data_IF_783684464780
#
_entry.id   IF_783684464780
#
_cell.length_a   1.000
_cell.length_b   1.000
_cell.length_c   1.000
_cell.angle_alpha   90.00
_cell.angle_beta   90.00
_cell.angle_gamma   90.00
#
_symmetry.space_group_name_H-M   'P 1'
#
loop_
_entity.id
_entity.type
_entity.pdbx_description
1 polymer ?
#
# COMPACT_ATOMS: atom_id res chain seq x y z
N UNK A 1 3.33 -13.53 14.80
CA UNK A 1 2.32 -12.35 14.04
C UNK A 1 1.05 -13.29 14.05
N UNK A 2 0.16 -12.62 14.24
CA UNK A 2 -1.29 -12.88 14.93
C UNK A 2 -1.82 -14.31 14.33
N UNK A 3 -1.87 -15.30 15.02
CA UNK A 3 -2.44 -17.08 14.74
C UNK A 3 -3.77 -16.84 14.53
N UNK A 4 -4.66 -16.22 15.29
CA UNK A 4 -5.68 -15.73 15.04
C UNK A 4 -6.15 -15.11 13.70
N UNK A 5 -5.60 -14.03 12.86
CA UNK A 5 -5.66 -13.21 11.41
C UNK A 5 -5.25 -14.38 10.80
N UNK A 6 -4.70 -15.73 10.60
CA UNK A 6 -4.29 -16.55 9.71
C UNK A 6 -5.47 -17.85 10.49
N UNK A 7 -6.06 -18.12 11.09
CA UNK A 7 -7.01 -18.77 11.52
C UNK A 7 -8.39 -17.90 10.69
N UNK A 8 -8.59 -17.08 10.94
CA UNK A 8 -9.73 -16.19 10.79
C UNK A 8 -9.63 -16.79 9.02
N UNK A 9 -8.56 -16.08 8.13
CA UNK A 9 -8.04 -16.76 6.81
C UNK A 9 -8.45 -17.83 6.40
N UNK A 10 -8.24 -18.69 6.72
CA UNK A 10 -8.51 -20.43 6.63
C UNK A 10 -9.44 -20.71 7.14
N UNK A 11 -11.03 -20.10 7.72
CA UNK A 11 -11.85 -20.31 8.08
C UNK A 11 -12.74 -20.75 7.87
N UNK A 12 -12.53 -19.63 6.37
CA UNK A 12 -14.05 -19.07 5.50
C UNK A 12 -14.24 -20.18 4.76
N UNK A 13 -13.58 -21.21 4.73
CA UNK A 13 -14.39 -22.58 3.53
C UNK A 13 -14.00 -22.08 1.88
N UNK A 14 -13.62 -20.85 1.89
CA UNK A 14 -13.44 -20.31 0.17
C UNK A 14 -11.93 -20.33 -0.44
N UNK A 15 -11.99 -21.08 -1.24
CA UNK A 15 -10.95 -21.34 -2.61
C UNK A 15 -10.33 -19.94 -3.13
N UNK A 16 -9.31 -19.31 -2.71
CA UNK A 16 -9.15 -17.98 -3.23
C UNK A 16 -8.57 -17.90 -4.51
N UNK A 17 -8.49 -17.24 -5.67
CA UNK A 17 -7.59 -17.43 -6.86
C UNK A 17 -6.90 -15.96 -7.01
N UNK A 18 -5.85 -15.95 -6.21
CA UNK A 18 -5.00 -14.85 -6.09
C UNK A 18 -4.30 -14.30 -7.65
N UNK A 19 -4.06 -15.25 -8.72
CA UNK A 19 -3.40 -14.95 -10.08
C UNK A 19 -5.01 -14.34 -10.93
N UNK A 20 -5.97 -14.79 -10.71
CA UNK A 20 -6.96 -14.58 -11.56
C UNK A 20 -7.55 -13.30 -11.06
N UNK A 21 -7.13 -12.90 -9.75
CA UNK A 21 -7.77 -11.62 -9.46
C UNK A 21 -6.75 -10.48 -9.74
N UNK A 22 -5.28 -11.03 -9.62
CA UNK A 22 -4.11 -10.17 -10.39
C UNK A 22 -4.76 -9.71 -12.00
N UNK A 23 -5.02 -11.05 -12.76
CA UNK A 23 -4.95 -10.67 -14.26
C UNK A 23 -6.46 -9.91 -14.11
N UNK A 24 -7.41 -9.94 -13.53
CA UNK A 24 -8.51 -9.37 -13.41
C UNK A 24 -8.54 -7.71 -12.98
N UNK A 25 -7.88 -7.42 -11.90
CA UNK A 25 -7.45 -5.75 -11.54
C UNK A 25 -6.16 -5.12 -12.71
N UNK A 26 -5.21 -5.76 -12.88
CA UNK A 26 -4.53 -5.27 -14.03
C UNK A 26 -5.09 -4.98 -15.26
N UNK A 27 -5.98 -5.97 -15.81
CA UNK A 27 -6.81 -5.64 -16.76
C UNK A 27 -7.60 -4.37 -17.04
N UNK A 28 -8.69 -4.53 -15.80
CA UNK A 28 -9.42 -3.16 -15.59
C UNK A 28 -9.05 -2.19 -15.09
N UNK A 29 -8.01 -1.90 -14.44
CA UNK A 29 -7.32 -0.72 -14.80
C UNK A 29 -6.55 -0.21 -15.69
N UNK A 30 -5.93 -1.18 -16.59
CA UNK A 30 -4.98 -0.73 -17.57
C UNK A 30 -5.78 -0.42 -18.75
N UNK A 31 -6.67 -1.12 -18.94
CA UNK A 31 -7.52 -0.63 -19.93
C UNK A 31 -8.36 0.99 -20.08
N UNK A 32 -7.89 1.17 -18.50
CA UNK A 32 -8.55 3.00 -18.65
C UNK A 32 -6.86 3.83 -18.68
N UNK A 33 -6.22 2.90 -17.58
CA UNK A 33 -4.44 4.41 -18.02
C UNK A 33 -3.48 4.19 -19.03
N UNK A 34 -3.79 2.55 -20.07
CA UNK A 34 -3.56 2.90 -21.26
C UNK A 34 -3.69 3.81 -22.06
N UNK A 35 -5.29 3.79 -22.76
CA UNK A 35 -5.38 5.21 -23.52
C UNK A 35 -5.48 6.70 -22.62
N UNK A 36 -5.15 6.49 -21.38
CA UNK A 36 -4.96 8.06 -20.47
C UNK A 36 -3.73 8.52 -21.35
N UNK A 37 -2.79 7.95 -21.40
CA UNK A 37 -1.04 8.35 -21.72
C UNK A 37 -1.00 9.05 -23.25
N UNK A 38 -2.16 8.37 -24.05
CA UNK A 38 -2.91 9.65 -25.36
C UNK A 38 -3.32 10.38 -24.83
N UNK A 39 -3.51 10.88 -24.09
CA UNK A 39 -4.95 11.95 -24.04
C UNK A 39 -4.30 13.01 -22.89
N UNK A 40 -5.16 13.91 -22.78
CA UNK A 40 -4.75 15.30 -21.97
C UNK A 40 -5.62 16.19 -21.34
N UNK A 41 -5.68 15.91 -20.14
CA UNK A 41 -6.47 17.32 -19.11
C UNK A 41 -7.66 16.58 -18.59
N UNK A 42 -9.04 16.93 -18.73
CA UNK A 42 -9.61 16.32 -17.96
C UNK A 42 -10.38 14.71 -18.24
N UNK A 43 -9.69 14.32 -20.01
CA UNK A 43 -10.37 13.04 -19.90
C UNK A 43 -9.12 12.12 -19.68
N UNK A 44 -8.09 12.54 -19.56
CA UNK A 44 -6.85 11.37 -19.04
C UNK A 44 -7.10 11.18 -17.12
N UNK A 45 -7.55 12.56 -16.99
CA UNK A 45 -8.04 12.34 -15.37
C UNK A 45 -9.18 11.82 -15.17
N UNK A 46 -10.34 11.74 -16.01
CA UNK A 46 -11.51 10.74 -15.83
C UNK A 46 -10.99 9.15 -15.75
N UNK A 47 -9.88 9.02 -17.00
CA UNK A 47 -9.58 7.79 -17.28
C UNK A 47 -8.70 6.47 -16.13
N UNK A 48 -7.94 8.20 -15.81
CA UNK A 48 -6.74 7.36 -14.43
C UNK A 48 -7.64 7.04 -13.09
N UNK A 49 -8.83 8.03 -12.68
CA UNK A 49 -9.87 7.73 -11.50
C UNK A 49 -10.72 6.33 -11.99
N UNK A 50 -11.07 6.05 -13.59
CA UNK A 50 -11.64 4.69 -13.55
C UNK A 50 -11.03 3.83 -13.26
N UNK A 51 -9.76 3.95 -13.81
CA UNK A 51 -8.45 2.99 -13.40
C UNK A 51 -8.34 2.56 -11.76
N UNK A 52 -8.20 3.52 -11.13
CA UNK A 52 -7.89 3.99 -9.85
C UNK A 52 -9.26 3.12 -8.88
N UNK A 53 -10.12 2.76 -9.24
CA UNK A 53 -11.19 2.53 -9.03
C UNK A 53 -11.38 1.03 -9.22
N UNK A 54 -10.72 0.20 -10.04
CA UNK A 54 -10.80 -1.29 -10.55
C UNK A 54 -10.52 -1.86 -9.77
N UNK A 55 -9.13 -1.73 -8.40
CA UNK A 55 -9.40 -3.14 -7.87
C UNK A 55 -10.69 -2.96 -6.82
N UNK A 56 -10.80 -2.22 -6.50
CA UNK A 56 -12.33 -1.72 -5.24
C UNK A 56 -13.13 -3.03 -6.04
N UNK A 57 -13.71 -2.57 -6.87
CA UNK A 57 -14.50 -2.62 -7.84
C UNK A 57 -14.18 -4.47 -8.15
N UNK A 58 -13.27 -4.77 -8.88
CA UNK A 58 -12.64 -5.86 -8.94
C UNK A 58 -13.39 -6.98 -7.46
N UNK A 59 -12.14 -6.59 -6.33
CA UNK A 59 -12.10 -6.87 -4.88
C UNK A 59 -13.82 -7.47 -4.50
N UNK A 60 -14.79 -6.39 -4.69
CA UNK A 60 -15.90 -6.66 -4.24
C UNK A 60 -16.99 -7.11 -5.38
N UNK A 61 -16.51 -7.86 -6.34
CA UNK A 61 -17.50 -8.34 -7.76
C UNK A 61 -16.50 -9.89 -7.28
N UNK A 62 -15.12 -10.34 -6.65
CA UNK A 62 -15.13 -11.44 -6.38
C UNK A 62 -15.45 -11.97 -5.11
N UNK A 63 -15.66 -11.33 -4.14
CA UNK A 63 -16.35 -11.61 -3.01
C UNK A 63 -18.09 -11.95 -3.01
N UNK A 64 -18.62 -10.93 -4.10
CA UNK A 64 -20.23 -11.03 -4.47
C UNK A 64 -20.04 -12.15 -5.18
N UNK A 65 -19.68 -12.68 -5.87
CA UNK A 65 -19.81 -13.79 -7.00
C UNK A 65 -19.12 -14.82 -6.08
N UNK A 66 -18.61 -14.71 -4.81
CA UNK A 66 -18.11 -15.95 -4.63
C UNK A 66 -18.97 -16.59 -4.62
N UNK A 67 -20.05 -15.95 -3.69
CA UNK A 67 -21.39 -17.24 -3.20
C UNK A 67 -21.17 -17.43 -1.35
N UNK A 68 -19.84 -17.18 -0.78
CA UNK A 68 -19.54 -17.04 0.37
C UNK A 68 -20.42 -15.98 1.30
N UNK A 69 -20.96 -16.26 2.51
CA UNK A 69 -21.48 -15.81 3.42
C UNK A 69 -20.42 -15.11 4.43
N UNK A 70 -19.33 -15.82 4.89
CA UNK A 70 -18.81 -15.61 5.34
C UNK A 70 -17.45 -14.71 4.22
N UNK A 71 -17.08 -14.33 3.59
CA UNK A 71 -16.13 -13.82 3.04
C UNK A 71 -16.88 -12.17 2.94
N UNK A 72 -18.34 -12.11 2.54
CA UNK A 72 -18.88 -10.92 2.25
C UNK A 72 -19.32 -10.06 3.80
N UNK A 73 -19.28 -11.34 4.87
CA UNK A 73 -19.51 -10.64 6.45
C UNK A 73 -17.60 -10.11 6.72
N UNK A 74 -17.21 -10.96 6.23
CA UNK A 74 -15.42 -10.12 6.55
C UNK A 74 -14.83 -9.29 5.91
N UNK A 75 -15.50 -8.98 4.91
CA UNK A 75 -15.50 -7.56 4.24
C UNK A 75 -15.88 -6.60 4.82
N UNK A 76 -17.25 -6.66 5.19
CA UNK A 76 -17.94 -6.03 6.07
C UNK A 76 -17.34 -5.22 7.23
N UNK A 77 -16.97 -6.56 8.08
CA UNK A 77 -16.77 -6.23 9.21
C UNK A 77 -15.05 -5.44 8.79
N UNK A 78 -14.38 -5.37 7.59
CA UNK A 78 -12.56 -5.06 7.78
C UNK A 78 -13.13 -3.53 7.19
N UNK A 79 -14.20 -3.22 6.91
CA UNK A 79 -14.23 -1.75 6.09
C UNK A 79 -14.56 -1.06 7.02
N UNK A 80 -16.13 -1.44 7.79
CA UNK A 80 -17.05 -0.76 9.15
C UNK A 80 -17.01 -1.24 10.37
N UNK A 81 -15.85 -2.05 10.55
CA UNK A 81 -15.47 -2.87 11.79
C UNK A 81 -14.94 -1.41 12.57
N UNK A 82 -14.80 -0.60 12.73
CA UNK A 82 -14.31 0.79 13.57
C UNK A 82 -13.87 0.43 14.64
N UNK A 83 -14.53 -0.37 15.31
CA UNK A 83 -14.59 -0.69 17.06
C UNK A 83 -13.35 -1.80 17.18
N UNK A 84 -12.87 -2.65 15.91
CA UNK A 84 -11.71 -3.33 16.17
C UNK A 84 -10.49 -2.72 15.44
N UNK A 85 -10.51 -1.54 15.49
CA UNK A 85 -9.16 -1.06 15.48
C UNK A 85 -8.19 -0.70 16.05
N UNK A 86 -7.02 -1.31 16.32
CA UNK A 86 -6.23 -1.26 17.15
C UNK A 86 -5.23 0.67 17.06
N UNK A 87 -6.22 1.11 17.14
CA UNK A 87 -5.91 3.05 16.88
C UNK A 87 -4.42 3.18 18.05
N UNK A 88 -3.56 2.13 18.63
CA UNK A 88 -2.43 2.64 19.25
C UNK A 88 -1.22 1.88 17.73
N UNK A 89 -1.78 1.10 17.29
CA UNK A 89 -1.08 0.92 15.82
C UNK A 89 -0.84 1.36 14.67
N UNK A 90 -2.29 1.94 14.61
CA UNK A 90 -2.26 3.16 13.52
C UNK A 90 -1.14 3.97 14.10
N UNK A 91 -1.29 4.57 15.07
CA UNK A 91 -0.39 5.61 15.78
C UNK A 91 1.06 5.34 15.46
N UNK A 92 1.62 3.74 15.90
CA UNK A 92 2.79 3.50 15.56
C UNK A 92 3.33 3.71 14.15
N UNK A 93 2.41 2.70 13.21
CA UNK A 93 2.62 2.96 11.77
C UNK A 93 2.66 4.61 11.19
N UNK A 94 2.33 5.43 11.67
CA UNK A 94 2.05 6.89 11.33
C UNK A 94 3.49 7.73 12.12
N UNK A 95 3.73 6.92 12.82
CA UNK A 95 4.93 7.77 13.85
C UNK A 95 6.05 7.01 13.14
N UNK A 96 6.43 5.57 13.13
CA UNK A 96 7.02 5.08 11.86
C UNK A 96 7.58 5.87 11.04
N UNK A 97 6.49 5.73 10.00
CA UNK A 97 6.58 6.42 8.80
C UNK A 97 7.25 7.62 8.65
N UNK A 98 6.95 8.86 10.01
CA UNK A 98 7.39 10.09 10.21
C UNK A 98 8.85 9.87 10.35
N UNK A 99 9.21 8.94 11.62
CA UNK A 99 10.28 8.95 11.56
C UNK A 99 11.20 8.47 10.30
N UNK A 100 10.77 7.54 9.67
CA UNK A 100 11.43 7.64 8.19
C UNK A 100 11.79 8.55 7.29
N UNK A 101 10.28 9.50 7.30
CA UNK A 101 11.02 11.00 6.66
C UNK A 101 12.32 11.61 7.18
N UNK A 102 11.54 11.68 8.48
CA UNK A 102 12.67 12.78 9.24
C UNK A 102 14.19 12.03 8.82
N UNK A 103 14.33 10.84 8.74
CA UNK A 103 15.80 10.17 9.20
C UNK A 103 16.50 10.48 7.31
N UNK A 104 15.37 10.28 6.67
CA UNK A 104 15.79 10.17 4.95
C UNK A 104 16.34 11.67 5.06
N UNK A 105 15.43 12.75 5.31
CA UNK A 105 16.21 14.26 5.26
C UNK A 105 17.49 14.42 5.77
N UNK A 106 17.57 13.78 7.10
CA UNK A 106 18.47 14.22 8.25
C UNK A 106 20.30 13.23 7.18
N UNK A 107 19.79 12.44 7.02
CA UNK A 107 20.58 11.04 6.05
C UNK A 107 20.82 11.71 4.66
N UNK A 108 20.70 12.53 4.06
CA UNK A 108 20.31 12.87 2.83
C UNK A 108 21.30 13.99 2.75
N UNK A 109 21.56 14.95 3.98
CA UNK A 109 22.33 15.96 4.08
C UNK A 109 23.81 15.48 3.89
N UNK A 110 24.36 14.48 4.48
CA UNK A 110 25.62 13.45 4.05
C UNK A 110 25.85 13.08 2.54
N UNK A 111 25.17 13.87 1.48
CA UNK A 111 25.21 13.57 0.16
C UNK A 111 24.96 15.06 -0.21
N UNK A 112 24.78 16.07 0.29
CA UNK A 112 24.74 17.48 -0.23
C UNK A 112 23.27 18.45 -0.31
N UNK A 113 22.15 17.52 0.21
CA UNK A 113 20.58 17.92 0.46
C UNK A 113 21.00 18.90 1.74
N UNK A 114 19.77 19.56 1.38
CA UNK A 114 19.79 21.09 2.27
C UNK A 114 18.66 20.57 3.83
N UNK A 115 18.29 21.43 4.42
CA UNK A 115 17.38 20.90 5.33
C UNK A 115 16.15 21.93 5.49
N UNK A 116 16.26 22.72 4.64
CA UNK A 116 15.08 23.04 3.43
C UNK A 116 13.91 21.69 3.22
N UNK A 117 14.53 21.20 3.09
CA UNK A 117 13.52 19.92 2.98
C UNK A 117 12.58 20.04 3.89
N UNK A 118 12.32 20.23 5.01
CA UNK A 118 11.69 20.17 6.20
C UNK A 118 10.67 21.54 6.24
N UNK A 119 10.15 21.86 4.96
CA UNK A 119 9.79 22.74 4.47
C UNK A 119 7.82 21.99 3.74
N UNK A 120 6.73 22.34 3.79
CA UNK A 120 5.89 21.76 2.67
C UNK A 120 6.08 22.60 1.00
N UNK A 121 5.34 21.67 0.57
CA UNK A 121 5.69 22.23 -0.81
C UNK A 121 4.19 22.85 -1.26
N UNK A 122 3.92 23.55 -2.36
CA UNK A 122 2.45 23.85 -2.91
C UNK A 122 2.16 23.12 -4.01
N UNK A 123 3.07 22.47 -4.74
CA UNK A 123 3.14 21.38 -5.94
C UNK A 123 2.11 20.18 -5.44
N UNK A 124 1.34 19.87 -5.77
CA UNK A 124 0.63 18.56 -6.20
C UNK A 124 0.53 17.95 -7.25
N UNK A 125 0.64 17.02 -7.34
CA UNK A 125 0.47 16.00 -8.35
C UNK A 125 -1.26 16.44 -8.68
N UNK A 126 -1.01 16.58 -9.89
CA UNK A 126 -2.86 16.90 -10.79
C UNK A 126 -3.55 18.27 -10.16
N UNK A 127 -2.36 19.10 -9.45
CA UNK A 127 -2.83 20.51 -9.74
C UNK A 127 -3.10 21.28 -10.99
N UNK A 128 -4.19 21.45 -11.29
CA UNK A 128 -4.76 22.34 -12.48
C UNK A 128 -5.73 21.75 -13.25
N UNK A 129 -5.82 20.48 -12.79
CA UNK A 129 -6.68 19.49 -13.42
C UNK A 129 -8.81 19.92 -12.92
N UNK A 130 -9.41 20.51 -12.94
CA UNK A 130 -10.79 20.89 -12.33
C UNK A 130 -11.67 19.84 -12.31
N UNK A 131 -11.56 18.46 -11.89
CA UNK A 131 -12.36 17.21 -11.53
C UNK A 131 -12.08 17.21 -10.37
N UNK A 132 -11.12 17.36 -9.49
CA UNK A 132 -10.95 16.90 -8.13
C UNK A 132 -9.90 17.67 -7.39
N UNK A 133 -9.89 18.23 -6.36
CA UNK A 133 -9.28 18.69 -5.57
C UNK A 133 -8.09 17.67 -5.11
N UNK A 134 -6.47 17.95 -5.10
CA UNK A 134 -5.13 16.80 -4.85
C UNK A 134 -5.49 16.46 -3.42
N UNK A 135 -6.22 16.95 -2.34
CA UNK A 135 -6.62 15.94 -1.57
C UNK A 135 -7.88 15.04 -1.71
N UNK A 136 -8.48 15.32 -2.12
CA UNK A 136 -9.67 14.25 -2.73
C UNK A 136 -9.35 13.12 -3.38
N UNK A 137 -8.21 13.57 -4.26
CA UNK A 137 -7.37 12.59 -5.18
C UNK A 137 -6.55 11.60 -4.08
N UNK A 138 -5.80 12.24 -3.37
CA UNK A 138 -4.76 11.14 -2.44
C UNK A 138 -5.79 10.48 -1.58
N UNK A 139 -7.13 10.90 -0.56
CA UNK A 139 -8.08 10.11 -0.04
C UNK A 139 -8.99 9.13 -0.33
N UNK A 140 -9.53 9.91 -2.19
CA UNK A 140 -10.12 8.64 -2.92
C UNK A 140 -8.68 7.50 -3.24
N UNK A 141 -7.25 7.98 -3.83
CA UNK A 141 -6.39 6.95 -3.66
C UNK A 141 -6.41 5.42 -2.66
N UNK A 142 -5.92 6.22 -1.55
CA UNK A 142 -5.79 5.77 -0.19
C UNK A 142 -7.31 4.45 0.09
N UNK A 143 -8.14 5.53 -0.18
CA UNK A 143 -10.09 3.53 0.06
C UNK A 143 -9.54 2.86 -0.75
N UNK A 144 -9.70 3.32 -2.25
CA UNK A 144 -9.88 2.68 -3.09
C UNK A 144 -8.75 1.54 -3.43
N UNK A 145 -7.50 1.96 -3.08
CA UNK A 145 -6.37 1.51 -2.82
C UNK A 145 -6.82 -0.24 -2.11
N UNK A 146 -6.75 0.04 -0.43
CA UNK A 146 -6.87 -0.63 0.39
C UNK A 146 -8.14 -1.10 0.28
N UNK A 147 -9.32 -1.00 0.01
CA UNK A 147 -10.99 -1.67 -0.19
C UNK A 147 -10.54 -2.58 -1.48
N UNK A 148 -9.69 -2.08 -2.42
CA UNK A 148 -9.06 -3.21 -2.97
C UNK A 148 -7.67 -4.80 -3.06
N UNK A 149 -7.13 -3.95 -2.37
CA UNK A 149 -5.94 -5.09 -1.88
C UNK A 149 -5.80 -5.43 -0.78
N UNK A 150 -6.83 -5.15 0.67
CA UNK A 150 -7.24 -5.33 1.44
C UNK A 150 -8.23 -6.75 1.74
N UNK A 151 -9.34 -5.86 0.67
CA UNK A 151 -10.54 -6.81 0.35
C UNK A 151 -10.52 -7.81 0.22
N UNK A 152 -9.70 -8.55 -0.86
CA UNK A 152 -9.71 -9.67 -1.19
C UNK A 152 -8.04 -10.11 -1.63
N UNK A 153 -7.35 -9.28 -2.18
CA UNK A 153 -5.84 -10.14 -2.54
C UNK A 153 -5.15 -10.09 -1.40
N UNK A 154 -4.86 -9.23 -0.51
CA UNK A 154 -3.96 -9.46 0.82
C UNK A 154 -4.53 -10.97 1.14
N UNK A 155 -5.26 -11.23 1.45
CA UNK A 155 -5.86 -12.65 2.58
C UNK A 155 -5.75 -13.66 1.53
N UNK A 156 -6.00 -13.10 -0.30
CA UNK A 156 -5.69 -14.37 -0.69
C UNK A 156 -4.13 -14.93 -1.07
N UNK A 157 -3.27 -14.31 -1.16
CA UNK A 157 -1.96 -14.00 -0.79
C UNK A 157 -1.57 -14.94 0.03
N UNK A 158 -2.00 -14.80 1.08
CA UNK A 158 -1.79 -14.62 2.77
C UNK A 158 -2.47 -16.32 3.13
N UNK A 159 -3.30 -16.61 2.39
CA UNK A 159 -4.19 -18.25 2.71
C UNK A 159 -3.14 -19.11 2.09
N UNK A 160 -2.10 -18.97 1.05
CA UNK A 160 -1.27 -19.89 -0.34
C UNK A 160 0.41 -19.59 0.67
N UNK A 161 0.57 -18.83 1.50
CA UNK A 161 2.46 -18.15 2.22
C UNK A 161 2.03 -17.73 2.77
N UNK A 162 3.11 -17.71 3.87
CA UNK A 162 3.63 -17.08 5.29
C UNK A 162 3.61 -15.18 4.80
N UNK A 163 3.22 -14.82 5.38
CA UNK A 163 3.22 -13.35 5.95
C UNK A 163 4.56 -12.73 5.47
N UNK A 164 5.71 -13.70 5.31
CA UNK A 164 6.90 -12.96 4.73
C UNK A 164 6.63 -12.85 3.02
N UNK A 165 6.74 -13.57 2.56
CA UNK A 165 6.35 -13.61 1.17
C UNK A 165 4.88 -13.08 0.87
N UNK A 166 3.84 -13.14 1.33
CA UNK A 166 2.97 -12.53 1.20
C UNK A 166 3.01 -10.84 1.24
N UNK A 167 3.98 -10.24 1.99
CA UNK A 167 4.40 -9.15 1.79
C UNK A 167 4.74 -8.97 0.71
N UNK A 168 6.13 -9.80 0.12
CA UNK A 168 7.34 -9.56 -0.89
C UNK A 168 6.42 -9.46 -2.66
N UNK A 169 5.30 -10.28 -2.10
CA UNK A 169 4.59 -10.49 -3.24
C UNK A 169 3.56 -9.07 -3.68
N UNK A 170 2.97 -9.27 -2.46
CA UNK A 170 1.94 -7.79 -2.93
C UNK A 170 2.55 -6.73 -3.37
N UNK A 171 3.83 -6.35 -2.59
CA UNK A 171 4.36 -4.91 -2.78
C UNK A 171 5.04 -5.53 -4.44
N UNK A 172 5.90 -6.16 -4.58
CA UNK A 172 5.93 -6.43 -6.15
C UNK A 172 4.85 -5.92 -7.03
N UNK A 173 3.66 -6.70 -6.74
CA UNK A 173 2.67 -6.53 -7.40
C UNK A 173 1.95 -5.65 -7.42
N UNK A 174 1.68 -4.58 -6.35
CA UNK A 174 1.66 -3.47 -5.81
C UNK A 174 2.09 -2.44 -7.06
N UNK A 175 3.79 -2.55 -7.06
CA UNK A 175 4.65 -2.06 -7.53
C UNK A 175 4.30 -1.50 -9.61
N UNK A 176 3.93 -3.04 -9.88
CA UNK A 176 4.26 -2.95 -11.17
C UNK A 176 3.11 -2.58 -11.65
N UNK A 177 2.13 -3.21 -10.62
CA UNK A 177 0.31 -1.94 -11.24
C UNK A 177 0.22 -0.77 -11.37
N UNK A 178 1.68 0.53 -11.06
CA UNK A 178 1.46 1.93 -11.42
C UNK A 178 2.41 1.75 -13.10
N UNK A 179 2.65 1.11 -13.04
CA UNK A 179 3.55 0.56 -14.24
C UNK A 179 3.34 1.87 -15.98
N UNK A 180 1.87 1.77 -16.26
CA UNK A 180 1.78 2.75 -17.17
C UNK A 180 1.65 4.25 -16.49
N UNK A 181 1.66 4.41 -15.16
CA UNK A 181 1.21 5.70 -15.08
C UNK A 181 2.37 6.68 -15.09
N UNK A 182 4.04 5.87 -15.31
CA UNK A 182 5.24 6.74 -15.85
C UNK A 182 5.24 7.49 -17.41
N UNK A 183 3.43 7.31 -17.83
CA UNK A 183 3.69 7.27 -19.22
C UNK A 183 2.38 8.20 -19.37
N UNK A 184 1.40 8.61 -17.99
CA UNK A 184 0.22 9.59 -18.08
C UNK A 184 1.05 10.77 -17.54
N UNK A 185 0.59 11.84 -18.38
CA UNK A 185 0.88 13.21 -18.60
C UNK A 185 0.82 13.90 -17.09
N UNK A 186 1.10 14.46 -16.08
CA UNK A 186 0.84 15.44 -15.09
C UNK A 186 0.69 14.21 -13.81
N UNK A 187 1.17 12.77 -14.06
CA UNK A 187 1.27 12.40 -13.01
C UNK A 187 2.58 12.64 -12.08
N UNK A 188 3.25 11.74 -10.72
CA UNK A 188 3.94 12.12 -10.21
C UNK A 188 5.50 11.07 -10.91
N UNK A 189 4.87 10.11 -11.13
CA UNK A 189 5.67 9.02 -11.41
C UNK A 189 6.29 9.63 -12.87
N UNK A 190 5.39 10.03 -13.99
CA UNK A 190 5.69 11.12 -15.63
C UNK A 190 6.60 11.62 -15.13
N UNK A 191 6.70 12.59 -13.79
CA UNK A 191 7.41 13.51 -13.61
C UNK A 191 9.07 12.92 -13.35
N UNK A 192 9.47 11.79 -13.17
CA UNK A 192 10.39 11.07 -12.82
C UNK A 192 11.07 10.31 -13.86
N UNK A 193 10.17 10.73 -15.48
CA UNK A 193 10.96 9.73 -16.46
C UNK A 193 12.08 10.77 -17.20
N UNK A 194 12.90 11.90 -16.47
CA UNK A 194 13.96 12.96 -16.57
C UNK A 194 15.17 11.82 -15.99
N UNK A 195 15.11 10.84 -15.20
CA UNK A 195 15.95 10.39 -14.99
C UNK A 195 15.32 9.06 -14.36
N UNK A 196 16.13 7.75 -15.27
CA UNK A 196 15.83 6.58 -15.15
C UNK A 196 15.90 5.81 -13.85
N UNK A 197 17.20 6.78 -13.06
CA UNK A 197 17.53 5.93 -11.35
C UNK A 197 15.66 6.11 -10.81
N UNK A 198 15.25 7.61 -10.59
CA UNK A 198 14.56 7.80 -9.73
C UNK A 198 13.12 6.80 -10.35
N UNK A 199 12.90 6.90 -11.75
CA UNK A 199 12.08 6.03 -12.00
C UNK A 199 11.76 4.08 -11.53
N UNK A 200 13.35 3.91 -11.31
CA UNK A 200 13.48 2.60 -10.76
C UNK A 200 13.42 2.64 -9.14
N UNK A 201 13.54 4.06 -8.88
CA UNK A 201 14.04 3.81 -7.27
C UNK A 201 12.24 3.42 -7.07
N UNK A 202 11.05 4.11 -7.16
CA UNK A 202 9.76 4.50 -7.49
C UNK A 202 9.18 3.18 -7.29
N UNK A 203 9.80 1.80 -8.22
CA UNK A 203 9.46 0.91 -8.12
C UNK A 203 9.92 -0.12 -7.46
N UNK A 204 10.89 0.31 -6.77
CA UNK A 204 11.95 -0.25 -5.96
C UNK A 204 11.57 -0.02 -4.09
N UNK A 205 11.41 1.09 -4.15
CA UNK A 205 10.88 2.13 -2.62
C UNK A 205 9.67 0.91 -2.54
N UNK A 206 8.10 0.65 -3.40
CA UNK A 206 6.80 0.38 -3.70
C UNK A 206 7.27 -1.43 -2.83
N UNK A 207 8.11 -1.93 -2.92
CA UNK A 207 7.77 -3.04 -2.58
C UNK A 207 8.50 -3.54 -0.96
N UNK A 208 9.30 -1.91 -0.16
CA UNK A 208 9.46 -2.48 1.61
C UNK A 208 8.25 -1.84 1.46
N UNK A 209 7.79 -0.80 1.02
CA UNK A 209 6.63 0.07 1.20
C UNK A 209 5.28 -0.90 1.44
N UNK A 210 4.94 -2.15 0.75
CA UNK A 210 3.95 -2.62 0.49
C UNK A 210 3.84 -4.21 1.74
N UNK A 211 5.19 -4.45 2.38
CA UNK A 211 5.47 -4.81 3.33
C UNK A 211 5.14 -4.06 4.90
N UNK A 212 5.49 -2.84 4.94
CA UNK A 212 5.15 -2.10 5.82
C UNK A 212 3.62 -1.65 6.17
N UNK A 213 3.07 -1.77 4.91
CA UNK A 213 1.53 -1.92 5.37
C UNK A 213 0.82 -3.24 5.30
N UNK A 214 1.38 -4.26 4.53
CA UNK A 214 0.76 -5.51 5.22
C UNK A 214 0.96 -5.84 6.94
N UNK A 215 1.91 -5.48 7.07
CA UNK A 215 2.43 -5.33 8.45
C UNK A 215 1.39 -4.75 8.95
N UNK A 216 0.90 -3.42 8.82
CA UNK A 216 -0.19 -2.40 9.39
C UNK A 216 -1.78 -3.57 9.33
N UNK A 217 -1.85 -3.60 8.25
CA UNK A 217 -3.18 -4.57 8.01
C UNK A 217 -2.94 -5.80 9.32
N UNK A 218 -2.07 -6.62 9.46
CA UNK A 218 -1.87 -7.75 9.94
C UNK A 218 -2.23 -7.23 11.71
N UNK A 219 -1.06 -6.49 12.16
CA UNK A 219 -1.39 -5.86 13.34
C UNK A 219 -2.76 -5.29 13.86
N UNK A 220 -3.15 -4.62 13.02
CA UNK A 220 -5.04 -4.05 12.96
C UNK A 220 -5.75 -4.72 12.68
N UNK A 221 -5.71 -6.33 13.23
CA UNK A 221 -6.31 -7.09 13.13
C UNK A 221 -7.26 -7.41 11.65
N UNK A 222 -6.81 -6.70 10.68
CA UNK A 222 -6.88 -6.87 9.12
C UNK A 222 -8.09 -5.66 8.77
N UNK A 223 -7.80 -4.63 9.53
CA UNK A 223 -8.59 -3.71 9.05
C UNK A 223 -8.22 -2.91 8.36
N UNK A 224 -9.39 -2.20 7.15
CA UNK A 224 -9.14 -1.94 6.25
C UNK A 224 -8.83 -0.25 6.16
N UNK A 225 -9.51 -0.37 7.08
CA UNK A 225 -9.72 1.32 7.93
C UNK A 225 -8.20 1.73 8.16
N UNK A 226 -7.64 0.84 8.96
CA UNK A 226 -6.18 1.46 9.57
C UNK A 226 -5.08 1.42 7.90
N UNK A 227 -5.40 0.62 7.59
CA UNK A 227 -4.51 0.71 6.18
C UNK A 227 -4.76 2.03 5.30
N UNK A 228 -6.31 2.59 5.25
CA UNK A 228 -6.02 3.34 4.43
C UNK A 228 -5.76 4.77 5.42
N UNK A 229 -6.07 4.97 6.57
CA UNK A 229 -5.51 6.08 7.61
C UNK A 229 -3.67 6.03 6.92
N UNK A 230 -2.83 5.31 7.02
CA UNK A 230 -1.75 4.69 6.96
C UNK A 230 -0.91 5.44 5.84
N UNK A 231 -1.65 4.37 4.44
CA UNK A 231 -1.74 5.05 3.12
C UNK A 231 -1.77 6.62 2.97
N UNK A 232 -2.78 7.05 3.27
CA UNK A 232 -3.37 8.61 3.50
C UNK A 232 -2.22 9.03 3.85
N UNK A 233 -1.87 8.76 5.22
CA UNK A 233 -0.58 9.79 6.22
C UNK A 233 0.67 9.64 4.45
N UNK A 234 1.01 8.35 4.38
CA UNK A 234 2.11 8.30 3.18
C UNK A 234 1.68 8.98 2.48
N UNK A 235 0.90 8.73 1.65
CA UNK A 235 0.71 9.95 0.34
C UNK A 235 0.78 11.13 0.46
N UNK A 236 0.27 11.72 1.95
CA UNK A 236 0.15 12.94 2.29
C UNK A 236 1.54 13.31 2.55
N UNK A 237 2.82 12.85 2.86
CA UNK A 237 3.82 13.07 3.27
C UNK A 237 4.84 13.00 1.83
N UNK A 238 4.64 12.19 1.22
CA UNK A 238 4.95 12.38 -0.57
C UNK A 238 5.08 13.10 -1.26
N UNK A 239 3.68 13.76 -1.36
CA UNK A 239 3.08 15.02 -2.04
C UNK A 239 3.60 16.48 -1.03
N UNK A 240 3.49 16.18 0.56
CA UNK A 240 3.42 17.88 0.78
C UNK A 240 4.96 18.25 1.46
N UNK A 241 5.43 16.92 1.63
CA UNK A 241 7.07 17.32 2.00
C UNK A 241 7.77 17.59 1.25
N UNK A 242 8.81 18.84 1.02
CA UNK A 242 9.74 19.10 -0.28
C UNK A 242 11.16 18.32 -0.54
N UNK A 243 10.83 16.83 -0.17
CA UNK A 243 11.76 16.02 -0.38
C UNK A 243 13.01 16.09 -1.95
N UNK A 244 13.68 15.80 -2.12
CA UNK A 244 14.32 15.42 -3.21
C UNK A 244 13.79 14.37 -3.75
N UNK A 245 13.98 13.98 -5.07
CA UNK A 245 14.28 12.74 -5.86
C UNK A 245 15.48 11.94 -5.32
N UNK A 246 16.57 12.50 -4.90
CA UNK A 246 17.77 12.16 -4.21
C UNK A 246 17.56 11.55 -2.97
N UNK A 247 16.79 12.65 -2.45
CA UNK A 247 16.38 12.30 -0.59
C UNK A 247 15.30 10.75 -0.85
N UNK A 248 14.48 10.83 -1.50
CA UNK A 248 13.43 9.92 -1.81
C UNK A 248 14.20 8.31 -2.11
N UNK A 249 15.42 8.18 -2.76
CA UNK A 249 16.81 7.39 -3.02
C UNK A 249 17.06 7.04 -1.68
N UNK A 250 17.34 7.47 -0.65
CA UNK A 250 18.19 7.49 0.42
C UNK A 250 16.61 7.07 2.15
N UNK A 251 15.45 7.37 1.32
CA UNK A 251 14.17 6.75 2.00
C UNK A 251 13.99 5.57 1.36
N UNK A 252 13.77 5.39 0.84
CA UNK A 252 14.06 3.81 0.01
C UNK A 252 15.02 2.91 0.94
N UNK A 253 16.25 3.28 0.83
CA UNK A 253 17.23 2.28 2.15
C UNK A 253 16.32 1.92 3.51
N UNK A 254 15.89 3.57 3.74
CA UNK A 254 15.60 3.27 5.05
C UNK A 254 14.13 2.81 5.71
N UNK A 255 13.50 2.63 4.25
CA UNK A 255 12.30 2.09 4.24
C UNK A 255 12.45 0.41 4.34
N UNK A 256 13.61 0.17 3.30
CA UNK A 256 14.28 -1.51 3.22
C UNK A 256 14.47 -1.87 4.84
N UNK A 257 15.53 -1.00 5.65
CA UNK A 257 15.77 -1.35 6.81
C UNK A 257 14.58 -1.48 8.14
N UNK A 258 13.57 -0.49 7.81
CA UNK A 258 12.58 -0.60 8.73
C UNK A 258 12.10 -1.91 8.34
N UNK A 259 11.12 -2.06 7.09
CA UNK A 259 10.97 -3.13 7.31
C UNK A 259 11.46 -4.49 7.51
N UNK A 260 13.30 -4.68 7.45
CA UNK A 260 13.79 -5.93 7.87
C UNK A 260 13.49 -5.95 9.38
N UNK A 261 13.44 -4.46 10.31
CA UNK A 261 13.67 -4.33 11.97
C UNK A 261 11.99 -5.22 12.10
N UNK A 262 11.35 -4.80 11.22
CA UNK A 262 9.53 -5.12 11.39
C UNK A 262 9.78 -6.67 11.20
N UNK A 263 10.40 -7.29 10.26
CA UNK A 263 10.37 -8.78 10.07
C UNK A 263 11.07 -9.34 11.08
N UNK A 264 12.06 -9.55 11.36
CA UNK A 264 13.15 -9.82 12.66
C UNK A 264 11.92 -9.48 13.59
N UNK A 265 11.35 -8.62 14.22
CA UNK A 265 10.77 -8.66 15.46
C UNK A 265 9.21 -9.55 15.28
N UNK A 266 8.38 -9.43 14.00
CA UNK A 266 7.73 -10.37 13.61
C UNK A 266 8.04 -11.92 13.90
N UNK A 267 8.98 -11.91 13.53
CA UNK A 267 9.76 -13.51 13.77
C UNK A 267 10.30 -14.10 15.14
N UNK A 268 10.74 -13.32 15.71
CA UNK A 268 11.17 -13.16 17.25
C UNK A 268 9.72 -13.36 17.74
N UNK A 269 8.54 -13.05 17.90
CA UNK A 269 7.67 -13.13 18.39
C UNK A 269 6.91 -14.51 18.50
N UNK A 270 6.85 -14.39 17.20
CA UNK A 270 6.29 -16.03 16.64
C UNK A 270 7.14 -16.86 17.56
N UNK A 271 8.26 -16.90 17.29
CA UNK A 271 9.17 -17.97 17.95
C UNK A 271 8.88 -18.04 19.45
N UNK A 272 8.79 -16.97 20.08
CA UNK A 272 8.73 -17.31 21.68
C UNK A 272 7.61 -17.40 22.04
N UNK A 273 6.30 -17.21 21.38
CA UNK A 273 4.56 -17.58 21.22
C UNK A 273 4.66 -19.58 21.37
N UNK A 274 5.81 -20.09 19.92
CA UNK A 274 5.63 -21.29 20.39
C UNK A 274 6.16 -21.91 21.15
N UNK A 275 7.53 -21.05 21.78
CA UNK A 275 8.23 -21.76 23.01
C UNK A 275 7.54 -21.90 23.84
N UNK A 276 6.72 -20.81 24.43
CA UNK A 276 5.77 -20.89 25.65
C UNK A 276 4.53 -21.54 25.15
N UNK A 277 4.21 -22.69 24.19
CA UNK A 277 2.91 -23.04 23.53
C UNK A 277 3.47 -24.17 23.76
N UNK A 278 4.82 -25.06 24.07
CA UNK A 278 5.32 -25.82 23.75
C UNK A 278 4.56 -27.18 25.21
N UNK A 279 3.90 -28.04 25.31
CA UNK A 279 3.26 -28.43 26.19
C UNK A 279 5.00 -29.23 27.15
N UNK A 280 4.80 -28.81 28.30
CA UNK A 280 5.82 -29.50 28.96
C UNK A 280 5.86 -31.04 29.50
N UNK A 281 6.22 -32.02 28.34
CA UNK A 281 6.52 -32.95 28.52
C UNK A 281 7.08 -33.48 29.75
N UNK A 282 6.40 -33.53 30.57
CA UNK A 282 6.56 -34.29 32.02
C UNK A 282 6.46 -36.11 32.13
#
# INVERSE_FOLDING_TARGET
MNTKANNERKNCGYRYRPVLYFAMAYLFTWIFWVPAIFLDGNTAMILMLLGLISPAVVSTVFILVSGSPALKKDLKVKIFGFYKVKWSNVALSVCVFALIVVSSILLSLAFGQSLDQFSFTDDFSFTGVGVASALFTIIAASALEEIGWKGYCEDSIGNYMNWFWESVIFGAIWSFWHFPLIFIKGTYQAGLMAEPLFVINFFVSAIPMGFIITWVYLASDRSILACIIFHLFVNFMQEKIAMTPETKCVETIVVFVAAAIISENAINRTCLMCFIAAPSFS
#
